data_IF_169804397668
#
_entry.id   IF_169804397668
#
_cell.length_a   1.000
_cell.length_b   1.000
_cell.length_c   1.000
_cell.angle_alpha   90.00
_cell.angle_beta   90.00
_cell.angle_gamma   90.00
#
_symmetry.space_group_name_H-M   'P 1'
#
loop_
_entity.id
_entity.type
_entity.pdbx_description
1 polymer ?
#
# COMPACT_ATOMS: atom_id res chain seq x y z
N UNK A 1 -10.14 15.24 12.14
CA UNK A 1 -10.25 14.41 10.78
C UNK A 1 -8.89 15.05 9.84
N UNK A 2 -8.54 13.85 9.59
CA UNK A 2 -7.32 13.81 8.38
C UNK A 2 -8.03 13.56 7.07
N UNK A 3 -8.20 14.94 6.17
CA UNK A 3 -8.73 14.78 4.83
C UNK A 3 -7.46 14.75 3.55
N UNK A 4 -7.68 13.54 3.15
CA UNK A 4 -6.14 12.76 2.47
C UNK A 4 -6.68 13.90 1.10
N UNK A 5 -5.15 14.35 0.30
CA UNK A 5 -5.67 15.32 -0.46
C UNK A 5 -6.53 14.85 -2.05
N UNK A 6 -6.88 15.61 -2.55
CA UNK A 6 -8.08 15.00 -4.33
C UNK A 6 -6.71 14.52 -4.55
N UNK A 7 -5.97 13.27 -5.14
CA UNK A 7 -5.11 13.09 -6.34
C UNK A 7 -5.87 13.67 -7.57
N UNK A 8 -5.61 14.39 -8.32
CA UNK A 8 -5.96 15.14 -9.60
C UNK A 8 -5.64 14.06 -10.71
N UNK A 9 -6.51 12.90 -10.83
CA UNK A 9 -5.85 12.08 -11.97
C UNK A 9 -5.83 10.45 -11.89
N UNK A 10 -6.59 9.62 -12.17
CA UNK A 10 -6.66 8.13 -11.84
C UNK A 10 -6.89 7.87 -10.62
N UNK A 11 -8.36 7.47 -10.48
CA UNK A 11 -8.83 7.07 -9.01
C UNK A 11 -8.57 5.53 -9.40
N UNK A 12 -7.02 5.00 -9.56
CA UNK A 12 -6.73 3.20 -9.05
C UNK A 12 -6.50 3.30 -7.62
N UNK A 13 -7.36 3.10 -6.56
CA UNK A 13 -7.20 3.10 -4.97
C UNK A 13 -6.64 1.25 -4.72
N UNK A 14 -5.69 0.68 -3.93
CA UNK A 14 -5.75 -0.46 -3.30
C UNK A 14 -6.00 -0.42 -2.08
N UNK A 15 -7.32 -0.50 -1.31
CA UNK A 15 -7.78 -0.54 -0.38
C UNK A 15 -7.55 -2.20 0.74
N UNK A 16 -7.07 -2.03 1.68
CA UNK A 16 -6.64 -3.41 2.54
C UNK A 16 -7.62 -3.31 3.62
N UNK A 17 -8.65 -4.25 3.28
CA UNK A 17 -9.52 -4.60 4.30
C UNK A 17 -9.10 -5.57 5.72
N UNK A 18 -9.63 -5.31 6.89
CA UNK A 18 -9.48 -6.05 7.76
C UNK A 18 -9.45 -7.42 7.50
N UNK A 19 -10.44 -8.00 6.82
CA UNK A 19 -10.64 -9.59 6.16
C UNK A 19 -9.67 -9.75 5.53
N UNK A 20 -8.39 -9.07 5.27
CA UNK A 20 -7.17 -10.06 4.31
C UNK A 20 -8.06 -9.33 2.76
N UNK A 21 -8.72 -8.93 2.37
CA UNK A 21 -9.05 -8.77 1.09
C UNK A 21 -8.70 -7.19 0.49
N UNK A 22 -7.94 -7.19 -0.28
CA UNK A 22 -7.60 -6.12 -1.11
C UNK A 22 -8.41 -5.62 -2.20
N UNK A 23 -9.18 -4.49 -2.37
CA UNK A 23 -9.84 -4.47 -3.20
C UNK A 23 -9.07 -2.96 -4.20
N UNK A 24 -9.08 -3.36 -5.63
CA UNK A 24 -9.26 -2.81 -6.33
C UNK A 24 -10.13 -1.84 -6.48
N UNK A 25 -10.26 -0.51 -6.17
CA UNK A 25 -11.20 0.29 -6.87
C UNK A 25 -10.97 1.43 -8.17
N UNK A 26 -11.62 1.09 -9.05
CA UNK A 26 -11.65 2.24 -10.34
C UNK A 26 -12.78 3.11 -10.51
N UNK A 27 -12.28 4.59 -10.24
CA UNK A 27 -13.82 5.42 -10.57
C UNK A 27 -14.78 5.43 -9.75
N UNK A 28 -14.45 4.83 -8.05
CA UNK A 28 -15.64 4.90 -7.29
C UNK A 28 -16.09 3.04 -7.24
N UNK A 29 -15.74 2.20 -8.20
CA UNK A 29 -16.20 0.96 -8.26
C UNK A 29 -15.16 0.24 -8.23
N UNK A 30 -15.45 -0.88 -7.47
CA UNK A 30 -14.65 -2.10 -6.95
C UNK A 30 -14.48 -3.02 -8.28
N UNK A 31 -13.55 -3.62 -8.77
CA UNK A 31 -13.25 -3.93 -10.43
C UNK A 31 -12.29 -5.68 -9.85
N UNK A 32 -12.01 -5.34 -8.25
CA UNK A 32 -11.43 -6.82 -8.04
C UNK A 32 -11.18 -6.69 -6.52
N UNK A 33 -11.08 -8.02 -6.38
CA UNK A 33 -10.59 -8.37 -4.92
C UNK A 33 -9.31 -9.71 -5.20
N UNK A 34 -8.88 -9.43 -4.27
CA UNK A 34 -8.00 -10.35 -3.88
C UNK A 34 -7.07 -10.62 -2.74
N UNK A 35 -6.87 -11.64 -2.27
CA UNK A 35 -5.87 -11.67 -1.11
C UNK A 35 -4.93 -11.05 -0.47
N UNK A 36 -4.60 -10.52 0.91
CA UNK A 36 -3.25 -9.76 0.76
C UNK A 36 -3.39 -10.83 2.56
N UNK A 37 -1.80 -10.62 2.88
CA UNK A 37 -0.87 -10.94 4.14
C UNK A 37 -0.59 -9.62 4.88
N UNK A 38 -0.57 -9.38 5.51
CA UNK A 38 -0.06 -8.17 6.31
C UNK A 38 1.21 -8.90 7.67
N UNK A 39 2.42 -8.64 7.48
CA UNK A 39 3.34 -8.65 8.28
C UNK A 39 3.80 -7.43 9.19
N UNK A 40 3.88 -7.44 10.19
CA UNK A 40 4.16 -6.33 11.25
C UNK A 40 5.74 -6.79 12.01
N UNK A 41 6.70 -6.23 12.25
CA UNK A 41 7.77 -6.05 12.76
C UNK A 41 7.92 -4.81 13.76
N UNK A 42 9.11 -4.91 14.51
CA UNK A 42 9.47 -3.81 15.23
C UNK A 42 9.38 -2.36 14.54
N UNK A 43 9.90 -1.90 13.71
CA UNK A 43 10.32 -1.07 13.06
C UNK A 43 9.20 -0.81 11.27
N UNK A 44 8.60 -1.65 11.27
CA UNK A 44 8.48 -1.58 9.68
C UNK A 44 6.70 -2.62 9.51
N UNK A 45 6.12 -2.53 8.44
CA UNK A 45 5.10 -3.67 8.39
C UNK A 45 5.07 -3.71 6.44
N UNK A 46 4.88 -4.86 6.39
CA UNK A 46 5.05 -5.60 5.06
C UNK A 46 3.45 -5.85 4.19
N UNK A 47 3.23 -5.37 3.31
CA UNK A 47 1.79 -6.16 2.45
C UNK A 47 1.93 -6.73 1.43
N UNK A 48 1.72 -8.45 1.10
CA UNK A 48 1.83 -9.06 0.51
C UNK A 48 0.55 -9.40 -0.47
N UNK A 49 0.30 -9.14 -1.97
CA UNK A 49 -0.79 -9.63 -2.50
C UNK A 49 -0.26 -11.13 -2.69
N UNK A 50 -1.26 -12.03 -2.82
CA UNK A 50 -1.17 -13.48 -2.89
C UNK A 50 -1.18 -13.90 -4.34
N UNK A 51 -1.85 -13.29 -4.63
CA UNK A 51 -2.03 -14.10 -6.25
C UNK A 51 -1.14 -13.19 -7.43
N UNK A 52 -0.36 -11.90 -6.62
CA UNK A 52 0.55 -11.59 -7.46
C UNK A 52 1.84 -11.83 -7.43
N UNK A 53 1.67 -12.27 -5.79
CA UNK A 53 3.58 -12.00 -5.04
C UNK A 53 3.92 -10.47 -5.00
N UNK A 54 2.73 -9.59 -4.83
CA UNK A 54 3.67 -8.28 -4.82
C UNK A 54 3.74 -7.70 -3.73
N UNK A 55 4.42 -7.08 -3.13
CA UNK A 55 5.00 -6.56 -1.53
C UNK A 55 4.69 -5.40 -1.81
N UNK A 56 4.14 -4.54 -0.79
CA UNK A 56 4.53 -2.91 -0.35
C UNK A 56 5.37 -3.50 0.93
N UNK A 57 6.24 -2.78 1.35
CA UNK A 57 7.37 -2.68 2.66
C UNK A 57 7.03 -1.43 3.33
N UNK A 58 7.24 -0.88 4.38
CA UNK A 58 6.74 0.22 4.78
C UNK A 58 7.68 0.49 6.17
N UNK A 59 9.26 1.02 6.23
CA UNK A 59 9.98 0.85 7.58
C UNK A 59 10.29 2.58 8.06
N UNK A 60 10.43 2.47 9.32
CA UNK A 60 10.17 3.79 10.21
C UNK A 60 11.63 3.81 10.41
N UNK A 61 12.50 4.70 9.73
CA UNK A 61 14.14 5.02 10.55
C UNK A 61 13.93 6.56 11.36
N UNK A 62 14.25 6.67 12.24
CA UNK A 62 14.35 7.88 12.76
C UNK A 62 13.37 9.05 12.34
N UNK A 63 13.78 9.73 11.72
CA UNK A 63 12.68 11.06 10.84
C UNK A 63 11.60 10.57 9.63
N UNK A 64 12.14 9.44 9.36
CA UNK A 64 12.14 8.98 7.85
C UNK A 64 11.30 7.69 7.94
N UNK A 65 10.17 8.12 6.84
CA UNK A 65 9.01 6.68 6.17
C UNK A 65 10.00 6.25 5.11
N UNK A 66 10.29 4.80 5.15
CA UNK A 66 10.76 4.39 3.78
C UNK A 66 9.85 3.44 2.78
N UNK A 67 9.16 3.56 1.66
CA UNK A 67 8.34 2.92 1.35
C UNK A 67 9.45 1.88 -0.10
N UNK A 68 9.03 0.57 0.25
CA UNK A 68 10.13 -0.12 -1.05
C UNK A 68 8.89 -0.40 -1.93
N UNK A 69 8.48 -0.58 -2.85
CA UNK A 69 7.47 -0.91 -3.59
C UNK A 69 8.22 -2.02 -4.80
N UNK A 70 8.57 -3.07 -4.96
CA UNK A 70 9.08 -3.56 -6.21
C UNK A 70 7.78 -3.80 -7.37
N UNK A 71 6.25 -3.16 -6.95
CA UNK A 71 5.75 -3.14 -7.66
C UNK A 71 6.07 -2.53 -9.71
N UNK A 72 6.28 -1.47 -9.16
CA UNK A 72 6.72 -0.37 -9.89
C UNK A 72 8.08 -0.07 -10.43
N UNK A 73 9.26 -1.40 -9.89
CA UNK A 73 10.31 -1.53 -9.98
C UNK A 73 10.90 -1.44 -8.72
N UNK A 74 12.08 -1.70 -8.42
CA UNK A 74 12.64 -1.37 -7.50
C UNK A 74 12.98 -0.23 -6.69
N UNK A 75 11.67 0.88 -7.02
CA UNK A 75 11.72 2.09 -6.26
C UNK A 75 11.19 2.28 -4.71
N UNK A 76 12.77 2.58 -3.95
CA UNK A 76 11.97 3.08 -2.84
C UNK A 76 12.04 4.76 -2.94
N UNK A 77 10.74 5.16 -2.08
CA UNK A 77 10.24 6.55 -2.02
C UNK A 77 10.76 6.38 -0.17
N UNK A 78 10.98 8.18 -0.25
CA UNK A 78 11.69 8.61 1.58
C UNK A 78 11.08 10.05 1.45
N UNK A 79 9.65 9.81 2.70
CA UNK A 79 9.41 10.79 3.02
C UNK A 79 10.08 10.91 4.86
N UNK A 80 10.06 12.39 4.63
CA UNK A 80 11.04 12.98 5.81
C UNK A 80 9.80 14.10 6.32
N UNK A 81 10.06 14.33 7.66
CA UNK A 81 9.65 14.92 8.82
C UNK A 81 9.90 16.64 8.86
#
# INVERSE_FOLDING_TARGET
MIETPESEGKNKQFVFGRDGTMRIIENGMVVRDSEFYMEAYENSFGLKVVETGARLVVSFKADTLIVSNPVFGDANYFIRK
#
